data_IF_310887216857
#
_entry.id   IF_310887216857
#
_cell.length_a   1.000
_cell.length_b   1.000
_cell.length_c   1.000
_cell.angle_alpha   90.00
_cell.angle_beta   90.00
_cell.angle_gamma   90.00
#
_symmetry.space_group_name_H-M   'P 1'
#
loop_
_entity.id
_entity.type
_entity.pdbx_description
1 polymer ?
#
# COMPACT_ATOMS: atom_id res chain seq x y z
N UNK A 1 38.03 0.67 -22.32
CA UNK A 1 36.59 1.37 -22.64
C UNK A 1 35.33 0.36 -21.87
N UNK A 2 35.48 0.85 -20.57
CA UNK A 2 34.66 0.08 -19.94
C UNK A 2 33.70 0.68 -20.47
N UNK A 3 32.50 0.39 -21.20
CA UNK A 3 30.91 0.80 -21.22
C UNK A 3 30.80 0.91 -20.07
N UNK A 4 29.84 2.35 -19.37
CA UNK A 4 29.22 2.26 -18.48
C UNK A 4 28.05 1.97 -18.87
N UNK A 5 27.53 1.06 -18.14
CA UNK A 5 25.99 0.41 -18.15
C UNK A 5 25.44 0.95 -16.84
N UNK A 6 24.57 2.45 -18.54
CA UNK A 6 23.50 3.03 -17.49
C UNK A 6 22.45 2.56 -16.85
N UNK A 7 22.30 2.50 -15.64
CA UNK A 7 21.47 1.95 -14.80
C UNK A 7 20.01 3.31 -14.65
N UNK A 8 18.59 3.13 -14.73
CA UNK A 8 17.74 3.78 -14.24
C UNK A 8 16.94 3.24 -12.88
N UNK A 9 16.14 3.99 -11.91
CA UNK A 9 15.79 3.63 -10.76
C UNK A 9 14.21 4.27 -10.93
N UNK A 10 13.02 3.78 -10.16
CA UNK A 10 12.04 3.64 -10.15
C UNK A 10 11.99 4.59 -8.66
N UNK A 11 11.06 6.01 -8.53
CA UNK A 11 10.90 6.11 -7.10
C UNK A 11 9.10 6.75 -7.03
N UNK A 12 8.88 5.72 -5.81
CA UNK A 12 7.24 5.57 -5.86
C UNK A 12 6.51 6.10 -4.28
N UNK A 13 6.52 7.61 -4.45
CA UNK A 13 5.45 7.90 -3.60
C UNK A 13 4.04 7.17 -3.85
N UNK A 14 3.69 6.11 -2.53
CA UNK A 14 2.69 5.30 -2.39
C UNK A 14 1.45 6.75 -2.29
N UNK A 15 1.29 7.38 -1.46
CA UNK A 15 0.45 8.39 -1.05
C UNK A 15 0.09 9.09 -1.75
N UNK A 16 0.79 9.72 -3.05
CA UNK A 16 0.30 10.50 -3.90
C UNK A 16 -0.45 9.18 -5.14
N UNK A 17 0.19 8.00 -5.33
CA UNK A 17 -0.12 7.32 -6.43
C UNK A 17 -1.67 6.70 -5.72
N UNK A 18 -1.84 6.73 -4.39
CA UNK A 18 -3.53 6.07 -4.04
C UNK A 18 -4.26 7.42 -3.96
N UNK A 19 -3.78 8.05 -3.60
CA UNK A 19 -4.94 9.52 -3.23
C UNK A 19 -5.04 10.47 -5.42
N UNK A 20 -4.00 10.29 -6.20
CA UNK A 20 -4.31 11.23 -7.14
C UNK A 20 -5.02 9.22 -8.39
N UNK A 21 -4.71 8.30 -8.35
CA UNK A 21 -5.41 7.41 -8.74
C UNK A 21 -6.96 7.20 -8.24
N UNK A 22 -7.15 6.84 -7.19
CA UNK A 22 -8.06 7.27 -6.40
C UNK A 22 -9.34 8.47 -7.16
N UNK A 23 -9.06 9.53 -7.50
CA UNK A 23 -9.40 10.38 -8.02
C UNK A 23 -9.18 10.27 -9.68
N UNK A 24 -8.47 9.94 -9.82
CA UNK A 24 -8.81 9.70 -11.56
C UNK A 24 -9.67 8.44 -11.98
N UNK A 25 -10.08 7.24 -11.39
CA UNK A 25 -10.69 6.28 -11.19
C UNK A 25 -12.02 6.29 -10.83
N UNK A 26 -12.37 7.45 -9.90
CA UNK A 26 -13.54 7.66 -9.17
C UNK A 26 -14.34 8.78 -9.07
N UNK A 27 -13.40 9.64 -9.25
CA UNK A 27 -14.23 11.11 -9.54
C UNK A 27 -13.46 12.04 -8.09
N UNK A 28 -13.13 10.57 -7.60
CA UNK A 28 -12.65 12.13 -5.82
C UNK A 28 -11.95 10.96 -5.32
N UNK A 29 -11.19 11.66 -4.42
CA UNK A 29 -10.17 11.01 -3.62
C UNK A 29 -10.61 10.11 -2.42
N UNK A 30 -10.59 8.50 -2.81
CA UNK A 30 -10.97 7.39 -1.28
C UNK A 30 -9.76 7.11 -0.43
N UNK A 31 -10.08 6.70 0.58
CA UNK A 31 -9.53 5.99 1.50
C UNK A 31 -8.86 4.90 1.09
N UNK A 32 -7.57 4.44 1.38
CA UNK A 32 -6.88 3.53 1.13
C UNK A 32 -7.51 1.69 1.29
N UNK A 33 -8.63 1.67 2.23
CA UNK A 33 -8.70 1.25 3.16
C UNK A 33 -9.77 0.56 1.49
N UNK A 34 -10.62 1.74 0.89
CA UNK A 34 -11.57 1.10 -0.14
C UNK A 34 -11.00 0.64 -1.88
N UNK A 35 -9.56 0.46 -1.27
CA UNK A 35 -9.04 0.32 -2.69
C UNK A 35 -8.41 -0.84 -2.84
N UNK A 36 -8.06 -1.69 -4.01
CA UNK A 36 -6.96 -2.89 -4.60
C UNK A 36 -6.29 -1.96 -5.71
N UNK A 37 -5.11 -2.67 -5.17
CA UNK A 37 -4.00 -2.35 -5.89
C UNK A 37 -3.37 -3.95 -6.33
N UNK A 38 -3.07 -3.92 -7.66
CA UNK A 38 -3.04 -5.05 -8.75
C UNK A 38 -1.12 -4.81 -8.34
N UNK A 39 -0.35 -4.93 -7.72
CA UNK A 39 0.56 -4.82 -6.98
C UNK A 39 1.94 -5.44 -8.56
N UNK A 40 1.43 -6.70 -8.78
CA UNK A 40 2.43 -6.66 -10.70
C UNK A 40 2.31 -5.59 -11.44
N UNK A 41 0.94 -5.22 -11.25
CA UNK A 41 0.57 -4.58 -13.29
C UNK A 41 0.71 -3.62 -12.90
N UNK A 42 1.00 -2.24 -11.60
CA UNK A 42 1.55 -1.01 -11.28
C UNK A 42 2.98 -1.23 -11.67
N UNK A 43 4.00 -2.35 -11.25
CA UNK A 43 5.28 -2.25 -11.31
C UNK A 43 5.39 -2.26 -12.80
N UNK A 44 4.91 -3.46 -13.27
CA UNK A 44 4.92 -3.80 -14.97
C UNK A 44 4.66 -2.21 -16.09
N UNK A 45 3.58 -1.19 -15.27
CA UNK A 45 3.67 0.08 -15.89
C UNK A 45 4.50 0.78 -15.48
N UNK A 46 5.56 0.85 -13.88
CA UNK A 46 6.10 2.14 -14.34
C UNK A 46 8.00 1.37 -14.73
N UNK A 47 7.92 0.46 -15.01
CA UNK A 47 8.66 -0.59 -16.24
C UNK A 47 8.69 -0.03 -17.44
N UNK A 48 7.70 -0.23 -17.58
CA UNK A 48 7.47 -0.10 -19.15
C UNK A 48 7.87 1.53 -19.37
N UNK A 49 7.61 2.14 -18.59
CA UNK A 49 7.54 3.53 -18.87
C UNK A 49 9.00 4.16 -18.54
N UNK A 50 9.98 3.87 -17.10
CA UNK A 50 10.99 4.04 -17.17
C UNK A 50 12.05 3.67 -18.33
N UNK A 51 11.93 2.18 -18.67
CA UNK A 51 12.58 1.48 -20.29
C UNK A 51 12.12 2.28 -21.52
N UNK A 52 10.67 3.16 -21.25
CA UNK A 52 10.62 3.66 -22.66
C UNK A 52 10.96 5.32 -22.19
N UNK A 53 11.21 6.09 -21.45
CA UNK A 53 12.38 7.45 -21.20
C UNK A 53 13.72 7.17 -21.13
N UNK A 54 14.50 6.00 -20.40
CA UNK A 54 15.82 5.77 -20.87
C UNK A 54 15.97 4.46 -21.43
N UNK A 55 16.01 4.23 -22.98
CA UNK A 55 15.89 2.97 -23.13
C UNK A 55 17.34 2.27 -23.02
N UNK A 56 18.37 2.96 -23.34
CA UNK A 56 19.79 2.70 -23.25
C UNK A 56 19.87 2.53 -21.69
N UNK A 57 19.37 2.45 -21.04
CA UNK A 57 19.83 2.08 -19.28
C UNK A 57 18.84 0.67 -18.70
N UNK A 58 19.12 -0.15 -18.23
CA UNK A 58 18.99 -1.35 -17.42
C UNK A 58 18.16 -0.78 -15.94
N UNK A 59 17.39 -0.97 -15.82
CA UNK A 59 16.65 -0.94 -14.61
C UNK A 59 17.92 -0.97 -13.50
N UNK A 60 17.45 -1.16 -12.19
CA UNK A 60 18.29 -0.70 -10.95
C UNK A 60 17.70 -1.71 -9.92
N UNK A 61 16.53 -0.88 -9.70
CA UNK A 61 15.50 -0.78 -8.74
C UNK A 61 14.27 -0.43 -9.00
N UNK A 62 12.98 -0.57 -8.32
CA UNK A 62 11.77 -0.46 -8.04
C UNK A 62 11.46 0.27 -6.72
N UNK A 63 11.86 1.25 -6.14
CA UNK A 63 11.78 2.21 -5.06
C UNK A 63 10.35 2.30 -4.52
N UNK A 64 10.08 1.61 -3.41
CA UNK A 64 8.43 1.91 -2.76
C UNK A 64 8.09 2.43 -1.97
N UNK A 65 7.93 3.67 -1.46
CA UNK A 65 8.09 4.47 -0.85
C UNK A 65 6.44 5.34 0.07
N UNK A 66 6.39 4.74 1.39
CA UNK A 66 5.06 4.26 1.62
C UNK A 66 5.15 4.18 3.42
N UNK A 67 3.85 4.32 4.02
CA UNK A 67 3.96 5.03 5.95
C UNK A 67 3.28 3.41 5.93
N UNK A 68 4.10 3.28 7.48
CA UNK A 68 3.14 2.39 8.04
C UNK A 68 3.24 2.80 9.48
N UNK A 69 2.09 2.31 10.51
CA UNK A 69 1.85 3.19 11.60
C UNK A 69 3.23 2.35 12.72
N UNK A 70 3.67 3.17 13.42
CA UNK A 70 4.75 2.86 13.99
C UNK A 70 5.95 2.14 13.39
N UNK A 71 6.54 2.91 12.01
CA UNK A 71 7.50 2.29 10.64
C UNK A 71 8.05 1.11 10.57
N UNK A 72 7.26 -0.30 11.82
CA UNK A 72 8.12 -1.12 11.35
C UNK A 72 7.09 -2.89 10.23
N UNK A 73 6.22 -2.04 10.73
CA UNK A 73 5.48 -3.46 10.05
C UNK A 73 4.24 -3.56 8.77
N UNK A 74 4.95 -4.12 7.63
CA UNK A 74 4.45 -3.86 6.70
C UNK A 74 2.44 -4.35 6.54
N UNK A 75 1.75 -3.26 5.80
CA UNK A 75 0.25 -3.98 6.01
C UNK A 75 0.34 -5.19 4.97
N UNK A 76 -0.75 -6.38 4.74
CA UNK A 76 -1.04 -7.24 3.58
C UNK A 76 -0.91 -6.63 2.09
N UNK A 77 -1.13 -4.91 1.69
CA UNK A 77 -0.82 -5.04 0.74
C UNK A 77 0.68 -4.37 0.35
N UNK A 78 1.56 -3.74 1.15
CA UNK A 78 2.71 -3.19 1.38
C UNK A 78 3.64 -4.60 0.83
N UNK A 79 3.05 -6.09 2.17
CA UNK A 79 3.47 -7.05 1.42
C UNK A 79 3.73 -7.72 0.12
N UNK A 80 2.46 -7.30 -0.16
CA UNK A 80 2.67 -8.09 -1.82
C UNK A 80 3.48 -7.27 -2.86
N UNK A 81 3.77 -5.85 -2.81
CA UNK A 81 4.60 -4.89 -3.34
C UNK A 81 6.36 -5.44 -3.00
N UNK A 82 6.13 -5.45 -1.50
CA UNK A 82 7.53 -5.44 -1.04
C UNK A 82 8.15 -7.02 -1.58
N UNK A 83 7.00 -8.22 -1.33
CA UNK A 83 7.59 -9.38 -2.05
C UNK A 83 8.29 -9.39 -3.67
N UNK A 84 7.75 -8.82 -4.84
CA UNK A 84 7.61 -8.78 -6.31
C UNK A 84 8.86 -8.79 -6.14
N UNK A 85 9.59 -9.08 -7.24
CA UNK A 85 11.31 -8.94 -7.32
C UNK A 85 11.48 -7.25 -8.11
N UNK A 86 12.84 -7.05 -7.94
CA UNK A 86 13.52 -5.65 -8.31
C UNK A 86 12.49 -4.31 -7.39
N UNK A 87 12.01 -5.15 -6.70
CA UNK A 87 11.04 -3.71 -5.68
C UNK A 87 11.52 -3.85 -4.09
N UNK A 88 11.87 -2.68 -3.38
CA UNK A 88 12.27 -2.35 -2.27
C UNK A 88 11.34 -0.98 -1.84
N UNK A 89 10.50 -2.11 -0.92
CA UNK A 89 9.80 -1.34 0.05
C UNK A 89 10.16 -0.38 1.17
N UNK A 90 10.35 0.67 1.35
CA UNK A 90 10.60 1.88 2.25
C UNK A 90 9.20 2.36 3.08
N UNK A 91 9.77 1.79 4.17
CA UNK A 91 8.64 2.65 5.38
C UNK A 91 8.94 3.75 6.16
N UNK A 92 8.29 4.82 5.86
CA UNK A 92 8.17 5.80 6.18
C UNK A 92 6.67 6.25 7.75
N UNK A 93 7.31 6.60 9.06
CA UNK A 93 6.45 6.44 9.82
C UNK A 93 5.20 7.50 10.12
N UNK A 94 4.36 6.69 9.93
CA UNK A 94 2.90 7.53 10.35
C UNK A 94 2.55 7.60 12.14
N UNK A 95 2.04 9.12 12.10
CA UNK A 95 1.75 8.96 13.42
C UNK A 95 -0.02 8.91 13.48
N UNK A 96 0.09 8.50 14.93
CA UNK A 96 -1.49 8.57 15.60
C UNK A 96 -2.39 9.28 15.31
N UNK A 97 -2.46 10.61 14.41
CA UNK A 97 -3.39 11.43 14.04
C UNK A 97 -3.45 10.78 12.18
N UNK A 98 -2.48 9.87 11.76
CA UNK A 98 -2.82 9.34 10.27
C UNK A 98 -1.90 10.26 9.26
N UNK A 99 -1.07 10.98 9.79
CA UNK A 99 -0.16 11.65 9.06
C UNK A 99 1.76 11.13 8.72
N UNK A 100 1.36 11.20 7.53
CA UNK A 100 2.85 10.60 7.14
C UNK A 100 3.48 11.46 7.32
N UNK A 101 5.02 11.18 8.03
CA UNK A 101 6.44 11.64 8.16
C UNK A 101 7.23 11.38 7.64
N UNK A 102 7.96 11.48 6.66
CA UNK A 102 9.82 11.58 6.06
C UNK A 102 9.24 10.35 4.99
N UNK A 103 8.19 10.38 4.25
CA UNK A 103 8.31 9.27 2.89
C UNK A 103 9.11 10.09 1.81
N UNK A 104 8.77 11.51 1.89
CA UNK A 104 9.61 12.18 1.15
C UNK A 104 10.92 12.56 1.32
N UNK A 105 11.78 12.84 2.78
CA UNK A 105 12.59 12.41 2.92
C UNK A 105 13.44 11.17 2.58
N UNK A 106 12.99 9.89 2.78
CA UNK A 106 13.20 8.62 2.10
C UNK A 106 13.90 8.87 0.81
N UNK A 107 12.42 9.36 -0.24
CA UNK A 107 12.85 9.72 -1.56
C UNK A 107 13.89 10.05 -2.16
N UNK A 108 14.10 11.79 -1.46
CA UNK A 108 15.11 12.59 -1.51
C UNK A 108 16.38 11.95 -0.62
N UNK A 109 16.41 11.04 0.25
CA UNK A 109 18.25 11.07 0.48
C UNK A 109 18.49 9.45 -0.05
N UNK A 110 17.30 8.32 -1.15
CA UNK A 110 17.94 7.55 -1.81
C UNK A 110 18.32 7.94 -2.65
N UNK A 111 17.32 9.07 -3.76
CA UNK A 111 17.76 9.69 -4.99
C UNK A 111 18.72 10.53 -4.92
N UNK A 112 19.44 11.07 -3.69
CA UNK A 112 21.04 11.86 -3.88
C UNK A 112 22.01 10.82 -3.71
N UNK A 113 21.52 9.95 -2.87
CA UNK A 113 22.77 9.10 -2.57
C UNK A 113 23.29 8.06 -3.78
N UNK A 114 21.85 8.02 -4.71
CA UNK A 114 22.02 6.96 -6.05
C UNK A 114 22.90 7.74 -6.69
N UNK A 115 22.64 9.00 -6.98
CA UNK A 115 23.34 9.94 -8.24
C UNK A 115 24.10 10.24 -7.61
N UNK A 116 24.63 10.40 -6.17
CA UNK A 116 26.02 10.99 -5.98
C UNK A 116 27.20 9.59 -6.02
N UNK A 117 26.64 8.36 -6.18
CA UNK A 117 27.41 7.13 -6.17
C UNK A 117 27.52 6.66 -7.81
N UNK A 118 26.81 7.66 -8.93
CA UNK A 118 26.98 7.03 -10.14
C UNK A 118 25.70 6.22 -10.13
N UNK A 119 25.26 5.43 -9.02
CA UNK A 119 24.73 4.29 -9.70
C UNK A 119 23.19 4.01 -10.69
N UNK A 120 22.87 5.46 -11.01
CA UNK A 120 22.05 5.65 -12.06
C UNK A 120 21.78 6.65 -12.56
N UNK A 121 21.90 6.85 -14.15
CA UNK A 121 21.78 8.32 -14.87
C UNK A 121 20.72 8.89 -15.17
N UNK A 122 19.43 7.62 -14.59
CA UNK A 122 17.85 8.12 -15.17
C UNK A 122 16.77 7.83 -14.22
N UNK A 123 16.34 8.62 -13.06
CA UNK A 123 15.29 8.14 -12.36
C UNK A 123 13.89 8.45 -12.67
N UNK A 124 12.97 7.61 -13.02
CA UNK A 124 11.61 7.52 -12.97
C UNK A 124 10.79 7.94 -11.22
N UNK A 125 10.41 9.29 -11.19
CA UNK A 125 9.86 9.68 -10.18
C UNK A 125 8.49 10.21 -9.92
N UNK A 126 7.40 8.95 -9.51
CA UNK A 126 6.25 9.47 -9.64
C UNK A 126 5.78 10.07 -8.52
N UNK A 127 5.48 11.35 -8.27
CA UNK A 127 5.30 12.07 -7.28
C UNK A 127 4.27 13.58 -7.78
N UNK A 128 3.88 14.15 -6.73
CA UNK A 128 3.36 15.31 -7.16
C UNK A 128 3.93 16.92 -5.96
N UNK A 129 4.77 15.99 -4.98
CA UNK A 129 4.66 16.63 -3.60
C UNK A 129 6.31 17.91 -3.94
N UNK A 130 6.25 19.49 -3.64
CA UNK A 130 7.17 19.75 -4.13
C UNK A 130 8.50 19.68 -3.14
N UNK A 131 8.02 19.26 -1.76
CA UNK A 131 9.29 19.21 -1.01
C UNK A 131 10.08 17.56 -1.28
N UNK A 132 9.80 16.82 -2.45
CA UNK A 132 10.90 16.15 -3.11
C UNK A 132 11.96 17.07 -4.45
N UNK A 133 11.38 18.26 -4.67
CA UNK A 133 12.08 18.62 -5.44
C UNK A 133 13.41 19.42 -5.51
N UNK A 134 13.84 19.36 -3.67
CA UNK A 134 15.03 19.80 -3.56
C UNK A 134 16.12 18.30 -4.08
N UNK A 135 15.64 17.42 -3.84
CA UNK A 135 16.01 15.67 -4.23
C UNK A 135 16.87 15.44 -5.60
N UNK A 136 15.76 16.22 -6.35
CA UNK A 136 15.42 16.68 -7.94
C UNK A 136 16.87 17.31 -8.45
N UNK A 137 17.17 18.54 -7.93
CA UNK A 137 18.00 19.59 -8.01
C UNK A 137 19.74 18.75 -7.76
N UNK A 138 19.82 18.04 -6.63
CA UNK A 138 20.70 17.81 -5.96
C UNK A 138 21.15 16.54 -7.17
N UNK A 139 19.97 15.73 -7.85
CA UNK A 139 20.66 14.54 -8.51
C UNK A 139 21.16 14.61 -9.66
N UNK A 140 20.47 16.29 -10.26
CA UNK A 140 20.52 16.50 -11.48
C UNK A 140 22.31 17.58 -11.27
N UNK A 141 22.80 17.68 -10.06
CA UNK A 141 23.90 17.93 -9.98
C UNK A 141 24.90 17.16 -10.52
N UNK A 142 24.58 15.87 -9.88
CA UNK A 142 25.65 14.45 -9.95
C UNK A 142 25.26 14.00 -11.54
N UNK A 143 24.65 14.84 -12.67
CA UNK A 143 24.45 14.10 -14.04
C UNK A 143 23.02 13.25 -13.94
N UNK A 144 21.90 13.23 -13.12
CA UNK A 144 21.21 12.53 -13.12
C UNK A 144 19.45 12.83 -13.86
N UNK A 145 18.99 12.57 -14.98
CA UNK A 145 17.76 12.85 -15.55
C UNK A 145 16.80 12.61 -14.58
N UNK A 146 15.61 13.51 -14.60
CA UNK A 146 14.78 13.31 -13.67
C UNK A 146 13.33 13.27 -14.85
N UNK A 147 12.52 12.04 -14.60
CA UNK A 147 11.36 11.81 -15.22
C UNK A 147 10.33 12.05 -14.96
N UNK A 148 10.03 13.13 -14.72
CA UNK A 148 8.37 13.12 -13.56
C UNK A 148 7.08 12.32 -14.14
N UNK A 149 6.54 11.50 -13.24
CA UNK A 149 5.41 10.78 -13.28
C UNK A 149 4.15 10.99 -12.41
N UNK A 150 3.26 11.95 -13.00
CA UNK A 150 1.81 12.27 -12.30
C UNK A 150 0.37 11.42 -12.73
N UNK A 151 -0.46 11.78 -12.00
CA UNK A 151 -1.81 11.23 -12.56
C UNK A 151 -2.71 12.40 -13.07
N UNK A 152 -3.28 11.52 -14.43
CA UNK A 152 -4.36 12.66 -14.94
C UNK A 152 -5.45 12.62 -13.85
N UNK A 153 -6.12 14.04 -13.88
CA UNK A 153 -5.43 15.30 -14.68
C UNK A 153 -4.35 15.81 -13.50
N UNK A 154 -2.96 16.24 -14.14
CA UNK A 154 -1.92 16.53 -13.30
C UNK A 154 -2.01 18.29 -12.70
N UNK A 155 -2.49 18.79 -13.29
CA UNK A 155 -2.39 20.47 -13.02
C UNK A 155 -2.87 20.80 -11.66
N UNK A 156 -3.56 19.79 -11.03
CA UNK A 156 -3.96 20.42 -9.75
C UNK A 156 -3.64 19.58 -8.45
N UNK A 157 -2.65 18.30 -9.02
CA UNK A 157 -2.14 17.53 -8.31
C UNK A 157 -0.70 17.17 -8.09
N UNK A 158 -0.36 17.94 -9.21
CA UNK A 158 1.48 18.36 -8.88
C UNK A 158 1.81 20.02 -9.08
N UNK A 159 2.97 20.12 -8.44
CA UNK A 159 3.45 21.08 -8.11
C UNK A 159 4.39 21.60 -9.12
N UNK A 160 3.90 22.75 -9.98
CA UNK A 160 4.44 23.39 -11.00
C UNK A 160 5.87 23.59 -10.52
N UNK A 161 6.73 24.05 -9.74
CA UNK A 161 7.78 24.36 -9.55
C UNK A 161 8.72 22.39 -9.76
N UNK A 162 8.07 21.48 -9.27
CA UNK A 162 8.40 20.65 -9.90
C UNK A 162 8.29 20.24 -10.98
N UNK A 163 6.98 20.28 -11.58
CA UNK A 163 6.79 20.01 -13.11
C UNK A 163 8.22 21.26 -14.09
N UNK A 164 8.27 22.26 -13.52
CA UNK A 164 9.18 22.90 -14.24
C UNK A 164 11.00 22.71 -13.98
N UNK A 165 11.40 22.43 -12.87
CA UNK A 165 12.48 20.90 -12.48
C UNK A 165 13.11 20.18 -12.81
N UNK A 166 11.84 18.88 -13.86
CA UNK A 166 11.66 17.78 -14.23
C UNK A 166 12.68 18.16 -15.63
N UNK A 167 12.87 16.62 -16.10
CA UNK A 167 13.86 17.47 -17.58
C UNK A 167 12.51 16.57 -17.92
N UNK A 168 11.74 15.92 -17.92
CA UNK A 168 10.63 15.37 -18.58
C UNK A 168 9.83 15.27 -18.07
N UNK A 169 8.51 15.30 -18.26
CA UNK A 169 6.99 15.05 -17.47
C UNK A 169 6.12 14.02 -18.45
N UNK A 170 5.66 13.23 -17.64
CA UNK A 170 4.24 12.27 -18.43
C UNK A 170 3.23 12.14 -17.05
N UNK A 171 2.35 11.71 -17.89
CA UNK A 171 1.07 11.48 -17.10
C UNK A 171 0.06 10.23 -17.45
N UNK A 172 0.15 9.60 -16.08
CA UNK A 172 -1.13 8.03 -16.69
C UNK A 172 -2.14 8.84 -16.21
N UNK A 173 -3.51 8.23 -17.69
CA UNK A 173 -4.49 8.49 -17.51
C UNK A 173 -5.53 7.57 -16.91
N UNK A 174 -6.62 7.66 -16.78
CA UNK A 174 -7.72 6.75 -16.03
C UNK A 174 -7.50 5.61 -16.18
N UNK A 175 -7.55 5.45 -18.06
CA UNK A 175 -6.91 4.18 -18.91
C UNK A 175 -5.91 3.13 -17.83
N UNK A 176 -5.47 3.74 -17.69
CA UNK A 176 -3.33 3.14 -17.28
C UNK A 176 -4.11 2.90 -16.03
N UNK A 177 -4.33 3.88 -15.13
CA UNK A 177 -4.65 3.68 -13.54
C UNK A 177 -5.36 2.53 -13.62
N UNK A 178 -6.37 2.39 -14.12
CA UNK A 178 -7.92 1.25 -13.89
C UNK A 178 -7.33 0.13 -14.16
N UNK A 179 -6.28 0.01 -15.19
CA UNK A 179 -5.51 -1.52 -15.27
C UNK A 179 -4.71 -2.20 -13.63
N UNK A 180 -4.54 -1.34 -12.68
CA UNK A 180 -4.19 -1.96 -11.27
C UNK A 180 -4.41 -1.21 -10.22
N UNK A 181 -5.20 0.24 -10.28
CA UNK A 181 -6.27 0.43 -9.63
C UNK A 181 -7.68 0.33 -9.27
N UNK A 182 -8.57 -0.17 -8.63
CA UNK A 182 -9.88 -0.35 -8.38
C UNK A 182 -10.51 -0.02 -6.79
N UNK A 183 -11.70 0.27 -7.17
CA UNK A 183 -12.12 0.39 -5.87
C UNK A 183 -12.69 -0.92 -5.53
N UNK A 184 -12.82 -0.97 -4.04
CA UNK A 184 -13.86 -2.32 -3.90
C UNK A 184 -15.34 -1.52 -3.41
N UNK A 185 -15.66 -2.93 -4.47
CA UNK A 185 -17.42 -2.74 -4.33
C UNK A 185 -17.76 -2.89 -2.73
N UNK A 186 -17.85 -1.93 -2.13
CA UNK A 186 -18.64 -2.60 -1.22
C UNK A 186 -19.89 -2.80 -0.84
N UNK A 187 -20.06 -4.08 -1.22
CA UNK A 187 -21.38 -4.71 -0.74
C UNK A 187 -22.05 -4.01 0.73
N UNK A 188 -22.97 -3.12 0.49
CA UNK A 188 -23.43 -1.79 1.99
C UNK A 188 -23.73 -2.71 3.19
N UNK A 189 -23.02 -4.04 3.36
CA UNK A 189 -23.46 -4.88 4.62
C UNK A 189 -22.84 -4.55 6.03
N UNK A 190 -22.34 -3.32 6.01
CA UNK A 190 -21.67 -3.18 7.23
C UNK A 190 -22.89 -2.60 8.63
N UNK A 191 -23.94 -2.37 8.14
CA UNK A 191 -25.02 -2.37 9.27
C UNK A 191 -26.15 -3.34 9.38
N UNK A 192 -26.27 -4.31 8.39
CA UNK A 192 -26.73 -5.37 8.69
C UNK A 192 -26.32 -6.67 9.37
N UNK A 193 -24.97 -7.18 9.36
CA UNK A 193 -24.06 -7.76 9.68
C UNK A 193 -23.95 -7.42 11.65
N UNK A 194 -24.30 -6.20 11.89
CA UNK A 194 -24.21 -5.38 13.16
C UNK A 194 -25.50 -5.38 13.62
N UNK A 195 -26.57 -5.51 12.81
CA UNK A 195 -28.03 -5.79 13.33
C UNK A 195 -28.57 -7.15 13.06
N UNK A 196 -27.95 -7.89 12.88
CA UNK A 196 -27.74 -9.86 13.11
C UNK A 196 -27.28 -10.24 14.16
N UNK A 197 -26.07 -9.28 14.50
CA UNK A 197 -25.53 -9.60 15.83
C UNK A 197 -26.22 -8.73 17.01
N UNK A 198 -27.39 -7.85 16.71
CA UNK A 198 -27.92 -7.26 17.83
C UNK A 198 -29.20 -8.47 18.26
N UNK A 199 -29.67 -9.26 17.20
CA UNK A 199 -31.10 -10.00 17.54
C UNK A 199 -30.07 -10.80 17.89
N UNK A 200 -29.45 -11.49 17.98
CA UNK A 200 -28.54 -12.60 18.57
C UNK A 200 -28.59 -12.02 20.78
N UNK A 201 -28.31 -10.96 20.88
CA UNK A 201 -27.75 -10.68 22.35
C UNK A 201 -28.83 -10.63 23.46
N UNK A 202 -30.14 -11.02 22.57
CA UNK A 202 -31.64 -10.80 23.39
C UNK A 202 -31.14 -11.96 24.55
N UNK A 203 -30.67 -12.91 25.28
CA UNK A 203 -30.68 -13.66 26.39
C UNK A 203 -29.13 -14.57 27.19
N UNK A 204 -28.92 -14.16 28.08
CA UNK A 204 -28.19 -14.67 28.86
C UNK A 204 -26.45 -14.25 29.37
N UNK A 205 -25.90 -14.24 30.60
CA UNK A 205 -24.86 -13.98 31.01
C UNK A 205 -23.29 -14.13 30.31
N UNK A 206 -22.47 -13.74 30.08
CA UNK A 206 -20.96 -13.75 29.39
C UNK A 206 -20.73 -14.93 30.60
N UNK A 207 -20.59 -16.38 29.73
CA UNK A 207 -19.64 -17.08 30.23
C UNK A 207 -18.02 -16.76 29.43
N UNK A 208 -17.36 -17.19 30.03
CA UNK A 208 -16.00 -17.30 29.21
C UNK A 208 -16.24 -18.09 27.27
N UNK A 209 -16.86 -19.46 27.42
CA UNK A 209 -17.57 -19.91 26.24
C UNK A 209 -18.40 -19.23 25.40
N UNK A 210 -18.78 -18.43 25.86
CA UNK A 210 -19.72 -17.61 25.05
C UNK A 210 -19.67 -16.01 24.16
N UNK A 211 -18.22 -15.83 25.00
CA UNK A 211 -17.35 -14.40 24.33
C UNK A 211 -16.47 -15.27 23.57
N UNK A 212 -15.73 -16.83 23.54
CA UNK A 212 -15.07 -16.98 22.58
C UNK A 212 -15.84 -17.20 21.40
N UNK A 213 -17.00 -17.98 21.58
CA UNK A 213 -17.98 -17.92 20.46
C UNK A 213 -18.60 -17.14 19.49
N UNK A 214 -18.48 -15.83 20.04
CA UNK A 214 -18.75 -14.57 19.21
C UNK A 214 -17.76 -14.14 18.27
N UNK A 215 -16.15 -14.17 19.14
CA UNK A 215 -15.11 -13.99 18.70
C UNK A 215 -14.91 -14.81 17.19
N UNK A 216 -15.41 -16.13 17.49
CA UNK A 216 -14.75 -16.97 16.30
C UNK A 216 -15.89 -16.67 15.14
N UNK A 217 -17.40 -16.42 15.24
CA UNK A 217 -18.39 -16.04 14.27
C UNK A 217 -18.09 -14.99 14.01
N UNK A 218 -17.34 -13.99 14.30
CA UNK A 218 -16.99 -12.94 13.74
C UNK A 218 -15.76 -12.63 13.18
N UNK A 219 -15.10 -13.60 13.25
CA UNK A 219 -13.78 -13.87 12.79
C UNK A 219 -13.93 -14.45 11.00
N UNK A 220 -14.86 -15.37 11.37
CA UNK A 220 -15.22 -16.23 10.07
C UNK A 220 -15.85 -15.00 9.08
N UNK A 221 -16.69 -14.32 9.49
CA UNK A 221 -17.76 -13.40 9.11
C UNK A 221 -16.73 -13.04 8.11
N UNK A 222 -16.00 -12.14 8.94
CA UNK A 222 -14.63 -11.19 8.39
C UNK A 222 -13.98 -12.16 7.35
N UNK A 223 -13.32 -13.21 7.40
CA UNK A 223 -12.66 -14.29 6.65
C UNK A 223 -13.57 -14.52 5.15
N UNK A 224 -14.54 -14.19 5.77
CA UNK A 224 -15.84 -14.59 4.22
C UNK A 224 -15.58 -13.35 3.10
N UNK A 225 -15.85 -12.31 3.44
CA UNK A 225 -16.02 -11.30 3.08
C UNK A 225 -14.59 -10.71 2.17
N UNK A 226 -13.72 -11.33 2.84
CA UNK A 226 -11.76 -11.17 2.17
C UNK A 226 -12.32 -11.18 0.41
N UNK A 227 -11.54 -10.73 0.22
CA UNK A 227 -11.44 -10.83 -1.67
C UNK A 227 -10.51 -11.54 -1.95
N UNK A 228 -10.07 -11.90 -3.28
CA UNK A 228 -9.23 -12.95 -3.38
C UNK A 228 -7.07 -12.36 -3.49
N UNK A 229 -7.77 -10.89 -3.66
CA UNK A 229 -6.37 -9.83 -3.76
C UNK A 229 -5.83 -9.61 -1.70
N UNK A 230 -6.86 -9.68 -1.03
CA UNK A 230 -6.83 -9.81 0.45
C UNK A 230 -6.17 -11.43 1.25
N UNK A 231 -6.45 -12.31 -0.03
CA UNK A 231 -5.54 -13.47 0.55
C UNK A 231 -4.28 -13.64 0.02
N UNK A 232 -3.70 -13.06 -1.48
CA UNK A 232 -2.64 -12.57 -1.68
C UNK A 232 -1.85 -12.29 -0.66
N UNK A 233 -2.46 -10.84 -0.22
CA UNK A 233 -2.06 -9.81 0.71
C UNK A 233 -1.47 -10.40 1.92
N UNK A 234 -2.46 -11.44 2.50
CA UNK A 234 -2.02 -12.25 3.78
C UNK A 234 -0.89 -13.03 3.65
N UNK A 235 -0.98 -13.60 2.44
CA UNK A 235 0.21 -14.90 2.35
C UNK A 235 1.21 -14.24 1.88
N UNK A 236 1.39 -13.83 1.26
CA UNK A 236 2.69 -12.27 1.05
C UNK A 236 3.24 -12.13 1.85
N UNK A 237 2.30 -11.28 3.70
CA UNK A 237 2.86 -10.76 4.49
C UNK A 237 3.26 -12.54 5.24
N UNK A 238 2.75 -13.37 5.49
CA UNK A 238 3.22 -14.55 6.01
C UNK A 238 5.07 -15.07 5.49
N UNK A 239 4.97 -14.65 4.15
CA UNK A 239 6.42 -15.07 4.12
C UNK A 239 7.29 -14.74 4.88
N UNK A 240 6.94 -13.82 5.37
CA UNK A 240 8.08 -13.33 6.33
C UNK A 240 7.74 -12.18 7.71
N UNK A 241 6.77 -12.60 7.97
CA UNK A 241 6.04 -12.08 9.13
C UNK A 241 5.01 -13.03 9.68
N UNK A 242 4.91 -12.79 11.10
CA UNK A 242 3.77 -14.02 11.74
C UNK A 242 3.19 -12.96 12.51
N UNK A 243 1.75 -13.74 12.62
CA UNK A 243 0.60 -13.35 12.86
C UNK A 243 -0.25 -12.67 12.01
N UNK A 244 -1.23 -11.51 12.61
CA UNK A 244 -2.53 -10.68 11.58
C UNK A 244 -1.74 -9.34 11.38
N UNK A 245 -1.67 -9.33 9.62
CA UNK A 245 -1.31 -7.76 9.51
C UNK A 245 -2.01 -6.93 10.31
N UNK A 246 -0.94 -5.79 10.44
CA UNK A 246 -1.29 -4.63 11.21
C UNK A 246 -2.60 -3.86 10.64
N UNK A 247 -2.93 -3.67 9.49
CA UNK A 247 -4.75 -3.38 8.87
C UNK A 247 -5.60 -4.30 8.96
N UNK A 248 -5.41 -5.46 9.46
CA UNK A 248 -6.57 -6.27 9.77
C UNK A 248 -6.86 -7.08 11.36
N UNK A 249 -5.71 -6.69 11.08
CA UNK A 249 -5.86 -6.63 13.15
C UNK A 249 -6.98 -5.82 13.67
N UNK A 250 -6.02 -4.27 13.24
CA UNK A 250 -7.53 -3.00 13.93
C UNK A 250 -8.58 -3.30 13.25
N UNK A 251 -9.15 -3.52 12.36
CA UNK A 251 -10.50 -4.11 11.83
C UNK A 251 -11.17 -5.13 12.92
N UNK A 252 -10.25 -5.76 12.82
CA UNK A 252 -10.52 -7.42 13.74
C UNK A 252 -11.01 -7.11 15.25
N UNK A 253 -10.11 -6.48 15.53
CA UNK A 253 -9.90 -5.63 17.62
C UNK A 253 -11.92 -4.97 17.09
N UNK A 254 -11.90 -4.02 16.23
CA UNK A 254 -12.97 -3.06 16.14
C UNK A 254 -14.57 -4.25 15.95
N UNK A 255 -14.31 -5.07 15.55
CA UNK A 255 -15.21 -6.29 14.65
C UNK A 255 -15.61 -6.75 15.86
N UNK A 256 -14.98 -7.51 16.57
CA UNK A 256 -14.94 -8.04 17.86
C UNK A 256 -15.31 -7.75 18.70
N UNK A 257 -14.71 -6.58 19.27
CA UNK A 257 -14.99 -5.37 20.49
C UNK A 257 -16.47 -5.09 20.15
N UNK A 258 -17.05 -4.62 18.98
CA UNK A 258 -18.62 -4.56 18.78
C UNK A 258 -19.36 -5.66 19.21
N UNK A 259 -18.92 -7.03 18.77
CA UNK A 259 -19.72 -8.02 18.71
C UNK A 259 -20.12 -8.53 20.33
N UNK A 260 -18.66 -8.10 21.25
CA UNK A 260 -19.22 -8.50 22.37
C UNK A 260 -19.03 -7.47 23.86
N UNK A 261 -19.23 -6.05 22.97
CA UNK A 261 -20.04 -4.90 23.44
C UNK A 261 -18.64 -4.13 24.39
N UNK A 262 -17.84 -4.83 24.15
CA UNK A 262 -16.47 -4.09 25.06
C UNK A 262 -14.85 -4.11 24.55
N UNK A 263 -14.06 -3.53 24.59
CA UNK A 263 -12.83 -3.99 24.23
C UNK A 263 -12.40 -5.23 24.43
N UNK A 264 -11.12 -5.93 23.81
CA UNK A 264 -10.92 -7.38 23.62
C UNK A 264 -10.43 -7.45 25.15
N UNK A 265 -9.89 -8.24 25.74
CA UNK A 265 -8.95 -8.86 27.17
C UNK A 265 -7.70 -9.04 26.20
N UNK A 266 -6.60 -9.03 27.03
CA UNK A 266 -5.41 -10.10 26.02
C UNK A 266 -5.62 -11.30 25.67
N UNK A 267 -6.26 -11.95 26.25
CA UNK A 267 -6.33 -13.64 25.83
C UNK A 267 -7.52 -13.88 25.07
N UNK A 268 -8.38 -13.08 24.87
CA UNK A 268 -9.40 -12.97 23.76
C UNK A 268 -8.72 -12.40 22.95
N UNK A 269 -7.61 -11.48 22.97
CA UNK A 269 -6.91 -10.68 21.37
C UNK A 269 -6.17 -11.95 20.81
N UNK A 270 -5.90 -12.78 21.95
CA UNK A 270 -4.58 -14.01 21.55
C UNK A 270 -5.74 -14.66 20.46
N UNK A 271 -6.60 -15.34 20.98
CA UNK A 271 -7.84 -16.10 20.98
C UNK A 271 -8.10 -15.68 19.18
N UNK A 272 -8.65 -14.26 19.00
CA UNK A 272 -9.20 -13.95 17.87
C UNK A 272 -7.90 -13.70 17.17
N UNK A 273 -7.04 -13.53 17.45
CA UNK A 273 -5.83 -14.01 16.06
C UNK A 273 -5.49 -15.12 16.25
N UNK A 274 -5.82 -16.29 16.51
CA UNK A 274 -5.37 -17.87 16.61
C UNK A 274 -6.51 -17.97 15.73
N UNK A 275 -7.76 -17.74 15.47
CA UNK A 275 -9.02 -17.96 14.96
C UNK A 275 -8.49 -17.49 13.48
N UNK A 276 -8.45 -16.31 13.22
CA UNK A 276 -8.17 -15.64 12.15
C UNK A 276 -7.22 -16.14 11.27
N UNK A 277 -6.19 -17.09 11.85
CA UNK A 277 -4.70 -17.34 11.09
C UNK A 277 -5.64 -19.03 10.45
N UNK A 278 -6.02 -19.66 11.45
CA UNK A 278 -7.07 -21.04 11.32
C UNK A 278 -8.07 -20.42 10.12
N UNK A 279 -8.41 -19.64 10.03
CA UNK A 279 -9.84 -19.56 9.30
C UNK A 279 -9.39 -19.08 7.75
N UNK A 280 -8.53 -18.06 7.59
CA UNK A 280 -7.52 -17.73 6.33
C UNK A 280 -6.72 -18.76 5.89
N UNK A 281 -6.58 -20.10 6.59
CA UNK A 281 -5.76 -21.18 6.08
C UNK A 281 -6.75 -21.92 5.51
N UNK A 282 -7.42 -22.36 6.30
CA UNK A 282 -8.88 -23.55 5.94
C UNK A 282 -9.09 -22.73 4.09
N UNK A 283 -9.72 -21.15 4.11
CA UNK A 283 -10.19 -20.66 3.07
C UNK A 283 -8.75 -21.09 1.70
N UNK A 284 -7.50 -21.10 1.84
CA UNK A 284 -6.77 -20.97 1.25
C UNK A 284 -6.12 -22.71 0.76
N UNK A 285 -6.93 -23.31 1.58
CA UNK A 285 -6.66 -24.85 1.36
C UNK A 285 -8.27 -24.94 0.29
N UNK A 286 -9.13 -24.34 0.57
CA UNK A 286 -10.41 -24.69 0.15
C UNK A 286 -10.69 -24.15 -1.23
N UNK A 287 -9.93 -23.04 -1.46
CA UNK A 287 -9.65 -22.52 -2.85
C UNK A 287 -8.11 -23.32 -4.00
N UNK A 288 -7.60 -24.38 -3.51
CA UNK A 288 -7.10 -24.66 -4.46
C UNK A 288 -7.02 -26.12 -5.08
#
# INVERSE_FOLDING_TARGET
>A
MGQAMDRCAVFVDAGYLFAQGSAAIAGSKKPRSELLLDAPAVVENLVDLVCAKAPDCRILRVYWYDGAIGGSRPTSDQALVANLDDVKLRLGFINSYGQQKGVDSLIVTDLIELARLNSISDALLLSGDEDVRVGVQIAQNYGVRIHLLGVAPGRSSQSQQLLQEADTTSEWDRRTVATFLSVRETAVATEEVAEAAKTAAATTSPTAGFVSGKIEVAVKAFVEELVESDIKGIEAYWQRERGVPPDLDRKLLRICGNAIGRKLEPDETRDMRSCFRSAVKTRIETSV
#
